data_IF_591480030401
#
_entry.id   IF_591480030401
#
_cell.length_a   1.000
_cell.length_b   1.000
_cell.length_c   1.000
_cell.angle_alpha   90.00
_cell.angle_beta   90.00
_cell.angle_gamma   90.00
#
_symmetry.space_group_name_H-M   'P 1'
#
loop_
_entity.id
_entity.type
_entity.pdbx_description
1 polymer ?
#
# COMPACT_ATOMS: atom_id res chain seq x y z
N UNK A 1 -14.31 -0.81 37.54
CA UNK A 1 -14.13 -0.03 36.37
C UNK A 1 -13.34 0.77 35.65
N UNK A 2 -12.63 1.69 36.15
CA UNK A 2 -11.71 2.53 35.85
C UNK A 2 -10.22 2.12 35.42
N UNK A 3 -10.04 0.65 35.65
CA UNK A 3 -8.93 0.17 35.09
C UNK A 3 -8.78 -0.31 33.70
N UNK A 4 -10.14 -0.98 33.51
CA UNK A 4 -10.65 -1.35 32.02
C UNK A 4 -10.68 -0.23 30.85
N UNK A 5 -11.31 0.82 31.45
CA UNK A 5 -11.01 1.90 30.56
C UNK A 5 -9.66 2.44 29.93
N UNK A 6 -8.74 2.68 31.14
CA UNK A 6 -7.10 2.88 31.31
C UNK A 6 -6.56 2.18 30.25
N UNK A 7 -6.84 0.96 30.21
CA UNK A 7 -5.82 -0.17 29.70
C UNK A 7 -6.20 -0.10 27.75
N UNK A 8 -7.89 0.22 27.93
CA UNK A 8 -8.52 0.37 26.38
C UNK A 8 -7.38 1.74 26.03
N UNK A 9 -7.72 2.99 26.31
CA UNK A 9 -6.56 4.06 25.83
C UNK A 9 -5.71 3.39 25.32
N UNK A 10 -4.48 2.51 26.44
CA UNK A 10 -3.46 2.27 26.31
C UNK A 10 -3.16 1.54 25.15
N UNK A 11 -4.25 0.66 24.47
CA UNK A 11 -4.24 0.27 23.54
C UNK A 11 -4.58 0.71 21.98
N UNK A 12 -5.71 1.84 22.44
CA UNK A 12 -5.85 2.61 21.09
C UNK A 12 -4.66 3.33 20.95
N UNK A 13 -3.71 4.48 21.83
CA UNK A 13 -2.75 4.80 21.91
C UNK A 13 -1.54 4.33 21.06
N UNK A 14 -1.42 3.03 21.63
CA UNK A 14 -0.06 2.40 21.05
C UNK A 14 -0.32 1.84 19.85
N UNK A 15 -1.89 1.43 19.00
CA UNK A 15 -2.49 0.97 17.81
C UNK A 15 -2.21 1.99 16.82
N UNK A 16 -2.64 4.03 17.22
CA UNK A 16 -2.61 4.52 16.82
C UNK A 16 -0.66 5.28 16.52
N UNK A 17 0.24 4.69 17.82
CA UNK A 17 1.28 5.19 17.11
C UNK A 17 2.37 3.85 16.07
N UNK A 18 1.63 2.70 16.41
CA UNK A 18 2.05 1.83 15.14
C UNK A 18 1.76 2.56 13.53
N UNK A 19 0.53 2.97 13.80
CA UNK A 19 0.01 3.33 12.51
C UNK A 19 0.81 4.51 11.94
N UNK A 20 0.90 5.25 12.79
CA UNK A 20 1.88 6.49 12.48
C UNK A 20 3.19 5.91 11.49
N UNK A 21 3.55 5.48 12.82
CA UNK A 21 5.12 4.89 12.15
C UNK A 21 5.12 4.01 11.04
N UNK A 22 4.21 3.36 10.43
CA UNK A 22 4.12 2.67 9.51
C UNK A 22 3.91 3.69 7.74
N UNK A 23 2.78 4.71 8.47
CA UNK A 23 3.24 5.45 7.31
C UNK A 23 4.09 6.72 7.26
N UNK A 24 4.76 6.88 8.25
CA UNK A 24 5.85 7.90 7.99
C UNK A 24 7.21 6.48 7.72
N UNK A 25 6.64 5.37 8.01
CA UNK A 25 8.12 4.43 7.04
C UNK A 25 7.71 4.05 5.48
N UNK A 26 6.53 4.29 5.07
CA UNK A 26 6.28 4.17 4.23
C UNK A 26 6.52 5.13 3.06
N UNK A 27 6.64 6.22 3.57
CA UNK A 27 7.12 7.56 2.82
C UNK A 27 8.74 7.59 2.21
N UNK A 28 9.43 6.48 2.96
CA UNK A 28 10.48 6.58 2.90
C UNK A 28 10.30 5.43 1.68
N UNK A 29 10.42 4.43 2.14
CA UNK A 29 9.79 3.23 1.06
C UNK A 29 9.22 3.65 -0.29
N UNK A 30 8.23 4.19 -0.60
CA UNK A 30 8.08 4.45 -1.70
C UNK A 30 8.98 5.35 -2.99
N UNK A 31 10.11 5.71 -1.93
CA UNK A 31 11.35 6.06 -2.79
C UNK A 31 12.57 5.19 -3.72
N UNK A 32 11.70 3.70 -3.18
CA UNK A 32 12.50 3.12 -3.72
C UNK A 32 12.41 1.95 -4.62
N UNK A 33 11.03 2.88 -5.44
CA UNK A 33 10.42 2.15 -6.49
C UNK A 33 11.34 1.93 -7.59
N UNK A 34 11.15 0.43 -8.05
CA UNK A 34 12.15 0.00 -9.13
C UNK A 34 11.32 -1.14 -9.97
N UNK A 35 11.36 -2.60 -10.78
CA UNK A 35 10.97 -3.53 -11.42
C UNK A 35 10.92 -4.54 -10.31
N UNK A 36 12.31 -4.57 -9.21
CA UNK A 36 12.21 -5.51 -8.39
C UNK A 36 11.25 -5.47 -7.24
N UNK A 37 10.74 -3.98 -7.22
CA UNK A 37 9.93 -3.72 -5.44
C UNK A 37 8.39 -2.94 -6.02
N UNK A 38 7.70 -2.82 -7.03
CA UNK A 38 7.05 -1.93 -7.21
C UNK A 38 5.52 -2.23 -6.91
N UNK A 39 5.76 -4.09 -6.76
CA UNK A 39 4.02 -4.38 -6.63
C UNK A 39 4.42 -4.73 -5.26
N UNK A 40 5.42 -4.78 -3.97
CA UNK A 40 5.31 -4.50 -2.48
C UNK A 40 5.18 -3.15 -2.46
N UNK A 41 5.74 -2.26 -3.35
CA UNK A 41 5.53 -1.01 -2.53
C UNK A 41 4.04 -0.61 -3.13
N UNK A 42 3.08 -1.24 -3.97
CA UNK A 42 1.64 -0.96 -4.03
C UNK A 42 1.02 -1.66 -2.93
N UNK A 43 1.25 -2.88 -2.27
CA UNK A 43 1.22 -3.31 -1.03
C UNK A 43 0.91 -2.57 0.01
N UNK A 44 2.01 -1.87 0.30
CA UNK A 44 1.80 -0.94 1.33
C UNK A 44 1.60 0.14 1.02
N UNK A 45 1.39 0.69 -0.03
CA UNK A 45 0.79 2.24 -0.77
C UNK A 45 -0.87 1.56 -0.54
N UNK A 46 -0.94 1.03 -0.39
CA UNK A 46 -2.83 0.15 -0.09
C UNK A 46 -2.97 0.17 1.58
N UNK A 47 -2.10 -0.30 2.00
CA UNK A 47 -2.31 -0.27 3.27
C UNK A 47 -2.22 1.01 4.53
N UNK A 48 -1.34 1.58 3.31
CA UNK A 48 -0.60 2.90 4.43
C UNK A 48 -1.11 4.15 3.62
N UNK A 49 -2.17 4.17 2.83
CA UNK A 49 -2.90 4.93 2.15
C UNK A 49 -1.65 5.34 1.29
N UNK A 50 -0.65 5.22 0.83
CA UNK A 50 0.69 5.80 0.16
C UNK A 50 1.14 5.59 -1.12
N UNK A 51 0.10 5.76 -2.30
CA UNK A 51 0.13 4.80 -3.42
C UNK A 51 0.94 5.33 -4.36
N UNK A 52 0.90 6.81 -4.53
CA UNK A 52 1.53 7.66 -5.76
C UNK A 52 2.61 7.10 -6.54
N UNK A 53 3.45 6.63 -5.78
CA UNK A 53 4.95 5.89 -6.60
C UNK A 53 4.51 4.97 -7.17
N UNK A 54 3.83 3.71 -6.55
CA UNK A 54 4.02 2.70 -6.97
C UNK A 54 2.69 2.48 -8.17
N UNK A 55 1.25 3.41 -8.22
CA UNK A 55 0.82 3.49 -9.46
C UNK A 55 1.20 4.21 -10.61
N UNK A 56 2.32 5.39 -9.88
CA UNK A 56 3.04 5.76 -11.28
C UNK A 56 3.48 5.37 -11.52
N UNK A 57 4.75 4.24 -10.91
CA UNK A 57 5.82 3.04 -11.89
C UNK A 57 4.75 1.96 -12.69
N UNK A 58 3.77 1.69 -11.86
CA UNK A 58 2.70 0.75 -12.48
C UNK A 58 2.34 1.41 -13.56
N UNK A 59 2.01 2.43 -13.82
CA UNK A 59 1.23 3.28 -15.20
C UNK A 59 2.52 3.70 -16.32
N UNK A 60 3.33 3.83 -15.91
CA UNK A 60 4.82 3.98 -17.11
C UNK A 60 5.32 2.92 -17.35
N UNK A 61 5.23 1.60 -16.88
CA UNK A 61 5.76 0.19 -17.10
C UNK A 61 4.73 -0.14 -17.42
N UNK A 62 3.22 -0.24 -17.56
CA UNK A 62 2.22 -0.87 -17.50
C UNK A 62 2.61 -2.07 -18.49
N UNK A 63 3.19 -1.49 -20.09
CA UNK A 63 3.09 -2.80 -21.30
C UNK A 63 4.06 -3.80 -20.86
N UNK A 64 5.13 -3.41 -20.11
CA UNK A 64 6.34 -4.35 -19.68
C UNK A 64 5.87 -5.67 -18.47
N UNK A 65 5.02 -4.47 -17.42
CA UNK A 65 4.74 -5.17 -16.20
C UNK A 65 3.38 -6.37 -16.82
N UNK A 66 2.19 -5.81 -17.40
CA UNK A 66 0.72 -6.40 -17.45
C UNK A 66 0.88 -7.80 -17.61
N UNK A 67 1.98 -8.47 -17.82
CA UNK A 67 1.82 -9.98 -17.85
C UNK A 67 3.12 -11.00 -17.14
N UNK A 68 3.28 -10.07 -16.45
CA UNK A 68 3.93 -10.39 -15.07
C UNK A 68 3.65 -11.25 -14.01
N UNK A 69 4.25 -12.08 -13.61
CA UNK A 69 3.98 -12.96 -12.45
C UNK A 69 3.25 -11.99 -11.60
N UNK A 70 4.04 -10.90 -10.91
CA UNK A 70 3.58 -10.30 -9.82
C UNK A 70 2.60 -9.49 -9.90
N UNK A 71 2.20 -9.12 -11.45
CA UNK A 71 0.87 -8.18 -11.72
C UNK A 71 -0.39 -9.36 -11.82
N UNK A 72 -0.11 -10.55 -12.03
CA UNK A 72 -0.84 -11.76 -11.63
C UNK A 72 -1.31 -12.45 -10.31
N UNK A 73 -0.20 -12.00 -9.34
CA UNK A 73 -0.29 -12.21 -8.05
C UNK A 73 -1.31 -11.05 -7.69
N UNK A 74 -0.99 -10.03 -8.02
CA UNK A 74 -1.76 -8.64 -7.52
C UNK A 74 -3.14 -8.99 -7.57
N UNK A 75 -3.75 -9.40 -9.12
CA UNK A 75 -4.68 -9.16 -9.84
C UNK A 75 -5.40 -10.39 -8.50
N UNK A 76 -5.07 -11.50 -8.63
CA UNK A 76 -5.35 -12.94 -7.99
C UNK A 76 -5.76 -12.55 -6.13
N UNK A 77 -5.18 -11.55 -5.73
CA UNK A 77 -4.93 -11.32 -4.36
C UNK A 77 -5.81 -9.73 -4.10
N UNK A 78 -5.99 -9.31 -4.98
CA UNK A 78 -6.69 -7.80 -4.84
C UNK A 78 -8.32 -7.66 -4.27
N UNK A 79 -8.54 -6.85 -3.17
CA UNK A 79 -10.29 -6.56 -3.42
C UNK A 79 -10.32 -5.57 -4.40
N UNK A 80 -11.81 -5.34 -4.85
CA UNK A 80 -11.80 -4.16 -5.74
C UNK A 80 -11.61 -3.27 -6.33
N UNK A 81 -11.45 -2.19 -4.88
CA UNK A 81 -10.95 -0.99 -4.47
C UNK A 81 -9.79 -1.17 -5.02
N UNK A 82 -9.00 -1.88 -4.91
CA UNK A 82 -7.60 -1.84 -5.69
C UNK A 82 -7.24 -1.99 -7.15
N UNK A 83 -8.50 -3.21 -7.59
CA UNK A 83 -8.43 -3.01 -8.80
C UNK A 83 -9.13 -1.99 -9.80
N UNK A 84 -9.84 -1.68 -9.01
CA UNK A 84 -10.20 0.03 -9.84
C UNK A 84 -9.06 1.42 -9.58
N UNK A 85 -8.26 1.48 -8.66
CA UNK A 85 -7.42 2.23 -8.72
C UNK A 85 -6.16 2.03 -9.42
N UNK A 86 -6.05 0.68 -9.88
CA UNK A 86 -5.18 0.35 -10.85
C UNK A 86 -5.46 0.36 -12.03
N UNK A 87 -7.01 0.29 -12.35
CA UNK A 87 -7.90 0.79 -13.68
C UNK A 87 -7.81 2.11 -13.54
N UNK A 88 -7.73 2.97 -12.72
CA UNK A 88 -7.95 4.16 -12.71
C UNK A 88 -6.24 4.75 -13.08
N UNK A 89 -5.39 3.92 -12.80
CA UNK A 89 -4.28 4.65 -12.93
C UNK A 89 -3.62 4.34 -14.61
N UNK A 90 -4.04 3.55 -14.89
CA UNK A 90 -4.05 2.40 -16.11
C UNK A 90 -4.89 3.97 -17.42
N UNK A 91 -5.48 4.27 -17.20
CA UNK A 91 -6.39 5.45 -17.76
C UNK A 91 -5.85 6.79 -17.94
N UNK A 92 -5.22 6.96 -17.35
CA UNK A 92 -3.95 8.56 -17.10
C UNK A 92 -2.81 8.10 -17.04
#
# INVERSE_FOLDING_TARGET
>A
MGYHLKNLRIYEDDVKDISDLKREGSKRIVRLVDETSWDEILLIGWQTKNLEAGLKYFSENWMNIKNSDKMNNIISNANFDWLDELFKAKLF
#
